data_IF_560161834953
#
_entry.id   IF_560161834953
#
_cell.length_a   1.000
_cell.length_b   1.000
_cell.length_c   1.000
_cell.angle_alpha   90.00
_cell.angle_beta   90.00
_cell.angle_gamma   90.00
#
_symmetry.space_group_name_H-M   'P 1'
#
loop_
_entity.id
_entity.type
_entity.pdbx_description
1 polymer ?
#
# COMPACT_ATOMS: atom_id res chain seq x y z
N UNK A 1 17.85 2.53 -13.43
CA UNK A 1 17.61 1.52 -12.78
C UNK A 1 17.44 1.77 -11.16
N UNK A 2 15.94 2.06 -10.98
CA UNK A 2 15.60 2.42 -9.38
C UNK A 2 15.64 1.18 -8.82
N UNK A 3 16.42 1.92 -7.10
CA UNK A 3 16.50 1.04 -6.54
C UNK A 3 15.53 0.56 -5.97
N UNK A 4 14.98 -0.55 -5.52
CA UNK A 4 13.79 -0.98 -4.81
C UNK A 4 13.94 -0.98 -4.07
N UNK A 5 13.83 -0.09 -2.86
CA UNK A 5 13.37 0.08 -1.51
C UNK A 5 12.95 -0.70 -0.70
N UNK A 6 13.27 -2.15 -0.32
CA UNK A 6 12.96 -2.47 0.73
C UNK A 6 12.48 -1.68 1.75
N UNK A 7 11.27 -1.48 2.41
CA UNK A 7 10.61 -0.32 3.45
C UNK A 7 10.47 -1.23 4.98
N UNK A 8 11.82 -1.60 5.29
CA UNK A 8 11.85 -2.40 6.27
C UNK A 8 10.00 -2.42 7.31
N UNK A 9 10.23 -1.05 7.23
CA UNK A 9 8.62 -1.01 8.39
C UNK A 9 7.46 -0.97 7.88
N UNK A 10 7.15 -1.33 6.69
CA UNK A 10 5.78 -1.17 5.44
C UNK A 10 5.26 -2.27 5.20
N UNK A 11 4.02 -2.77 5.70
CA UNK A 11 3.70 -4.16 5.25
C UNK A 11 3.51 -4.21 4.04
N UNK A 12 4.29 -4.23 3.13
CA UNK A 12 4.70 -4.50 1.42
C UNK A 12 5.95 -5.15 1.37
N UNK A 13 5.51 -5.58 0.27
CA UNK A 13 6.81 -6.10 -0.63
C UNK A 13 6.96 -5.51 -1.53
N UNK A 14 8.39 -6.17 -2.70
CA UNK A 14 8.42 -5.45 -3.77
C UNK A 14 9.27 -6.06 -4.56
N UNK A 15 8.50 -6.82 -5.92
CA UNK A 15 9.52 -7.49 -6.48
C UNK A 15 9.50 -7.60 -8.03
N UNK A 16 10.50 -6.99 -8.50
CA UNK A 16 10.93 -6.33 -10.04
C UNK A 16 10.07 -7.41 -10.68
N UNK A 17 10.30 -8.86 -10.67
CA UNK A 17 9.85 -9.92 -11.41
C UNK A 17 8.38 -10.00 -11.46
N UNK A 18 7.73 -9.32 -10.19
CA UNK A 18 5.90 -9.97 -9.99
C UNK A 18 5.46 -8.64 -10.24
N UNK A 19 4.17 -8.64 -10.85
CA UNK A 19 3.61 -7.37 -11.29
C UNK A 19 4.23 -6.08 -11.17
N UNK A 20 4.52 -6.54 -12.44
CA UNK A 20 6.44 -5.37 -13.52
C UNK A 20 6.51 -4.54 -11.76
N UNK A 21 6.85 -4.79 -10.82
CA UNK A 21 7.16 -4.57 -9.86
C UNK A 21 6.68 -3.70 -8.95
N UNK A 22 5.36 -3.62 -9.15
CA UNK A 22 4.36 -2.84 -8.40
C UNK A 22 4.00 -3.11 -6.60
N UNK A 23 4.68 -2.45 -5.81
CA UNK A 23 4.58 -2.79 -4.13
C UNK A 23 3.07 -3.01 -4.10
N UNK A 24 3.32 -4.31 -3.50
CA UNK A 24 2.08 -5.04 -2.73
C UNK A 24 1.99 -5.02 -1.50
N UNK A 25 0.61 -5.34 -0.96
CA UNK A 25 0.59 -5.89 0.62
C UNK A 25 1.05 -6.95 1.19
N UNK A 26 1.96 -7.16 1.54
CA UNK A 26 2.84 -8.32 2.30
C UNK A 26 1.49 -9.56 2.58
N UNK A 27 2.43 -10.61 1.91
CA UNK A 27 1.30 -11.86 2.14
C UNK A 27 0.13 -11.90 0.95
N UNK A 28 0.14 -10.60 0.42
CA UNK A 28 -1.07 -10.65 -1.12
C UNK A 28 -0.64 -10.41 -2.05
N UNK A 29 -1.41 -10.59 -2.93
CA UNK A 29 -1.07 -10.17 -4.40
C UNK A 29 -2.01 -8.61 -5.04
N UNK A 30 -2.55 -8.10 -3.55
CA UNK A 30 -3.14 -6.32 -3.97
C UNK A 30 -2.11 -5.51 -3.91
N UNK A 31 -2.15 -4.70 -4.98
CA UNK A 31 -1.46 -3.64 -4.87
C UNK A 31 -1.91 -2.38 -4.17
N UNK A 32 -0.67 -1.92 -3.62
CA UNK A 32 -0.89 -0.92 -2.75
C UNK A 32 -1.78 0.47 -3.75
N UNK A 33 -1.64 0.25 -5.11
CA UNK A 33 -2.47 1.55 -5.31
C UNK A 33 -4.09 0.74 -5.39
N UNK A 34 -4.37 0.07 -5.31
CA UNK A 34 -5.65 -0.50 -5.17
C UNK A 34 -6.25 0.04 -3.95
N UNK A 35 -5.58 0.53 -2.78
CA UNK A 35 -5.94 1.27 -1.51
C UNK A 35 -6.78 2.65 -1.63
N UNK A 36 -5.81 3.00 -2.41
CA UNK A 36 -5.68 4.95 -2.93
C UNK A 36 -6.91 5.25 -4.20
N UNK A 37 -6.74 4.09 -5.27
CA UNK A 37 -7.82 3.82 -6.06
C UNK A 37 -9.27 4.04 -5.44
N UNK A 38 -9.50 2.94 -4.53
CA UNK A 38 -10.64 2.76 -3.95
C UNK A 38 -11.32 3.81 -2.58
N UNK A 39 -10.11 4.22 -2.44
CA UNK A 39 -10.75 5.99 -1.44
C UNK A 39 -11.05 6.80 -2.02
N UNK A 40 -10.02 6.76 -3.46
CA UNK A 40 -10.06 8.08 -4.32
C UNK A 40 -11.73 7.74 -4.92
N UNK A 41 -12.26 6.53 -5.00
CA UNK A 41 -13.86 6.26 -5.88
C UNK A 41 -14.79 6.58 -4.59
N UNK A 42 -14.21 6.78 -3.37
CA UNK A 42 -15.39 6.97 -2.59
C UNK A 42 -15.93 6.03 -1.62
N UNK A 43 -14.64 5.06 -2.09
CA UNK A 43 -15.33 3.64 -0.71
C UNK A 43 -14.51 4.06 0.23
N UNK A 44 -15.41 3.42 1.47
CA UNK A 44 -14.56 3.30 2.57
C UNK A 44 -13.42 2.30 3.28
N UNK A 45 -12.88 2.57 4.11
CA UNK A 45 -11.27 1.93 4.91
C UNK A 45 -11.61 -0.12 4.50
N UNK A 46 -13.13 0.12 5.32
CA UNK A 46 -14.08 -1.01 5.35
C UNK A 46 -14.60 -1.68 4.12
N UNK A 47 -15.18 -1.32 3.40
CA UNK A 47 -15.59 -1.75 1.85
C UNK A 47 -14.52 -1.97 1.13
N UNK A 48 -13.19 -1.49 0.92
CA UNK A 48 -12.03 -1.84 0.51
C UNK A 48 -11.22 -3.07 1.23
N UNK A 49 -11.22 -3.64 2.77
CA UNK A 49 -10.93 -4.36 3.43
C UNK A 49 -11.78 -5.68 3.02
N UNK A 50 -13.39 -5.55 2.46
CA UNK A 50 -14.60 -6.28 2.18
C UNK A 50 -14.07 -7.01 0.74
N UNK A 51 -13.40 -6.07 -0.19
CA UNK A 51 -12.85 -6.47 -1.13
C UNK A 51 -11.58 -7.30 -1.61
N UNK A 52 -10.89 -7.52 -0.10
CA UNK A 52 -9.88 -7.57 -0.51
C UNK A 52 -9.43 -7.98 1.08
N UNK A 53 -10.00 -9.31 1.18
CA UNK A 53 -10.27 -9.96 2.94
C UNK A 53 -8.55 -10.61 2.93
N UNK A 54 -7.91 -10.82 2.33
CA UNK A 54 -6.04 -11.03 2.62
C UNK A 54 -5.67 -9.54 3.08
N UNK A 55 -5.91 -8.77 2.94
CA UNK A 55 -5.03 -7.35 3.64
C UNK A 55 -5.79 -7.33 4.93
N UNK A 56 -5.16 -6.88 5.73
CA UNK A 56 -5.58 -6.26 7.27
C UNK A 56 -5.29 -5.04 7.56
N UNK A 57 -6.39 -4.82 8.26
CA UNK A 57 -6.72 -2.96 8.76
C UNK A 57 -5.39 -2.59 9.16
N UNK A 58 -4.40 -3.54 9.79
CA UNK A 58 -3.17 -2.72 10.38
C UNK A 58 -2.40 -2.35 9.43
N UNK A 59 -2.72 -3.65 8.47
CA UNK A 59 -1.49 -3.59 6.99
C UNK A 59 -2.07 -2.21 6.04
N UNK A 60 -3.51 -1.76 6.28
CA UNK A 60 -3.60 -0.68 5.09
C UNK A 60 -3.53 0.89 5.94
N UNK A 61 -3.83 0.73 7.48
CA UNK A 61 -3.57 1.86 7.99
C UNK A 61 -1.83 2.58 8.30
N UNK A 62 -0.90 1.20 8.25
CA UNK A 62 0.71 1.59 8.20
C UNK A 62 0.77 1.87 6.58
N UNK A 63 0.08 1.91 5.50
CA UNK A 63 0.48 2.65 4.49
C UNK A 63 -0.06 3.83 4.60
N UNK A 64 -0.90 3.93 5.02
CA UNK A 64 -1.46 5.65 5.24
C UNK A 64 -1.04 6.55 6.21
N UNK A 65 -0.53 6.08 6.95
CA UNK A 65 0.35 6.49 7.95
C UNK A 65 1.88 7.00 7.74
N UNK A 66 2.20 5.64 7.05
CA UNK A 66 3.31 6.36 6.01
C UNK A 66 3.44 7.12 4.61
N UNK A 67 2.11 6.84 4.32
CA UNK A 67 1.70 8.22 3.00
C UNK A 67 1.87 9.99 3.79
N UNK A 68 1.10 9.97 4.77
CA UNK A 68 0.61 10.73 5.24
C UNK A 68 2.13 12.08 5.95
N UNK A 69 2.92 10.72 6.06
CA UNK A 69 4.52 11.28 6.96
C UNK A 69 5.31 11.64 6.24
N UNK A 70 5.25 11.14 5.05
CA UNK A 70 6.27 11.23 3.35
C UNK A 70 5.34 12.29 2.75
N UNK A 71 4.21 12.28 3.21
CA UNK A 71 3.93 13.87 2.16
C UNK A 71 4.29 14.92 3.32
N UNK A 72 4.17 15.08 4.66
CA UNK A 72 4.41 16.10 5.73
C UNK A 72 5.62 16.35 5.41
N UNK A 73 6.38 15.30 4.99
CA UNK A 73 8.27 15.63 5.05
C UNK A 73 8.59 16.31 3.52
N UNK A 74 7.65 16.43 2.76
CA UNK A 74 7.94 16.41 1.16
C UNK A 74 7.57 18.28 1.18
N UNK A 75 7.14 18.62 2.08
CA UNK A 75 6.51 19.93 2.30
C UNK A 75 7.10 21.11 3.50
N UNK A 76 7.85 20.20 4.16
CA UNK A 76 8.57 21.01 4.95
C UNK A 76 9.89 21.24 4.60
#
# INVERSE_FOLDING_TARGET
>A
MFAVKNLPDLPVWVDPDRLSGAPCFQGTRCPVEALFANLQSGLSLDEFLDCFPEVTREQAVAVLEHSKREFARSVA
#
